data_IF_004410159286
#
_entry.id   IF_004410159286
#
_cell.length_a   1.000
_cell.length_b   1.000
_cell.length_c   1.000
_cell.angle_alpha   90.00
_cell.angle_beta   90.00
_cell.angle_gamma   90.00
#
_symmetry.space_group_name_H-M   'P 1'
#
loop_
_entity.id
_entity.type
_entity.pdbx_description
1 polymer ?
#
# COMPACT_ATOMS: atom_id res chain seq x y z
N UNK A 1 -39.43 12.10 -45.36
CA UNK A 1 -38.05 12.18 -44.77
C UNK A 1 -37.17 12.36 -45.36
N UNK A 2 -36.55 13.73 -45.22
CA UNK A 2 -35.71 14.29 -46.63
C UNK A 2 -34.49 13.78 -46.97
N UNK A 3 -33.92 13.57 -47.91
CA UNK A 3 -32.90 12.72 -48.67
C UNK A 3 -31.48 13.13 -47.98
N UNK A 4 -31.23 14.21 -47.36
CA UNK A 4 -30.20 14.50 -46.67
C UNK A 4 -30.70 13.96 -45.49
N UNK A 5 -31.60 13.77 -44.76
CA UNK A 5 -31.54 12.92 -43.15
C UNK A 5 -30.73 11.31 -43.47
N UNK A 6 -31.23 10.90 -44.31
CA UNK A 6 -31.21 9.50 -44.98
C UNK A 6 -29.41 9.42 -44.99
N UNK A 7 -28.87 10.21 -46.00
CA UNK A 7 -27.63 10.42 -46.56
C UNK A 7 -26.40 10.75 -44.96
N UNK A 8 -27.31 11.45 -43.56
CA UNK A 8 -26.42 11.65 -43.06
C UNK A 8 -26.48 10.52 -41.84
N UNK A 9 -27.44 9.50 -42.19
CA UNK A 9 -27.82 8.58 -41.22
C UNK A 9 -26.81 7.62 -41.71
N UNK A 10 -26.20 7.03 -42.88
CA UNK A 10 -25.91 6.55 -44.07
C UNK A 10 -24.18 6.50 -43.45
N UNK A 11 -23.78 7.25 -43.05
CA UNK A 11 -22.29 8.36 -43.11
C UNK A 11 -22.04 8.08 -41.39
N UNK A 12 -22.96 8.55 -40.42
CA UNK A 12 -22.85 8.46 -39.02
C UNK A 12 -23.07 7.31 -38.66
N UNK A 13 -24.04 6.47 -38.72
CA UNK A 13 -24.12 4.76 -37.96
C UNK A 13 -22.99 4.25 -38.12
N UNK A 14 -21.88 3.76 -39.61
CA UNK A 14 -20.58 3.46 -39.68
C UNK A 14 -19.40 4.14 -39.03
N UNK A 15 -19.65 5.26 -38.21
CA UNK A 15 -18.83 6.17 -37.98
C UNK A 15 -18.29 6.23 -36.30
N UNK A 16 -20.51 5.66 -35.88
CA UNK A 16 -20.37 5.64 -34.63
C UNK A 16 -19.89 4.42 -33.81
N UNK A 17 -20.15 3.15 -35.06
CA UNK A 17 -19.71 1.91 -34.52
C UNK A 17 -18.25 2.10 -34.38
N UNK A 18 -17.41 2.25 -35.43
CA UNK A 18 -15.88 2.76 -35.42
C UNK A 18 -15.30 3.65 -34.29
N UNK A 19 -15.93 4.61 -33.89
CA UNK A 19 -15.60 5.21 -32.90
C UNK A 19 -15.26 4.07 -31.36
N UNK A 20 -17.05 3.27 -30.92
CA UNK A 20 -17.21 2.44 -30.25
C UNK A 20 -16.14 1.06 -30.01
N UNK A 21 -15.93 0.74 -31.35
CA UNK A 21 -15.10 0.07 -31.39
C UNK A 21 -13.62 0.14 -30.98
N UNK A 22 -13.12 1.15 -31.26
CA UNK A 22 -11.98 2.18 -30.62
C UNK A 22 -11.95 2.69 -29.33
N UNK A 23 -13.15 2.81 -28.53
CA UNK A 23 -13.14 2.73 -27.31
C UNK A 23 -12.89 1.74 -26.52
N UNK A 24 -13.50 0.84 -27.10
CA UNK A 24 -13.38 -0.78 -26.34
C UNK A 24 -11.87 -1.18 -26.45
N UNK A 25 -11.23 -1.12 -27.20
CA UNK A 25 -10.09 -1.18 -27.52
C UNK A 25 -8.53 -0.48 -26.38
N UNK A 26 -9.05 0.94 -26.26
CA UNK A 26 -8.59 1.73 -25.51
C UNK A 26 -8.85 1.16 -23.74
N UNK A 27 -10.51 0.98 -23.88
CA UNK A 27 -10.54 0.67 -22.32
C UNK A 27 -10.04 -1.37 -22.03
N UNK A 28 -10.03 -1.82 -22.98
CA UNK A 28 -9.05 -3.38 -22.27
C UNK A 28 -7.59 -2.79 -22.28
N UNK A 29 -7.25 -2.01 -22.77
CA UNK A 29 -5.88 -1.44 -22.08
C UNK A 29 -5.74 -0.74 -21.09
N UNK A 30 -6.33 0.24 -20.88
CA UNK A 30 -6.78 0.52 -19.35
C UNK A 30 -6.83 -0.84 -18.06
N UNK A 31 -7.76 -1.11 -18.50
CA UNK A 31 -8.22 -2.16 -17.46
C UNK A 31 -6.87 -3.74 -17.22
N UNK A 32 -6.18 -3.75 -18.54
CA UNK A 32 -4.85 -4.93 -17.80
C UNK A 32 -3.90 -3.48 -17.00
N UNK A 33 -3.74 -2.57 -17.54
CA UNK A 33 -2.80 -1.81 -16.41
C UNK A 33 -3.36 -1.88 -15.03
N UNK A 34 -4.61 -1.60 -15.00
CA UNK A 34 -5.29 -1.73 -13.45
C UNK A 34 -4.85 -3.00 -12.80
N UNK A 35 -5.24 -4.08 -13.90
CA UNK A 35 -5.08 -5.38 -13.80
C UNK A 35 -3.81 -6.00 -12.88
N UNK A 36 -2.59 -5.39 -13.67
CA UNK A 36 -1.11 -5.55 -13.77
C UNK A 36 -0.44 -4.73 -11.91
N UNK A 37 -1.09 -3.81 -12.23
CA UNK A 37 -0.81 -2.56 -10.77
C UNK A 37 -1.45 -3.24 -9.25
N UNK A 38 -2.67 -3.88 -9.83
CA UNK A 38 -3.35 -4.30 -8.26
C UNK A 38 -2.61 -5.51 -7.89
N UNK A 39 -2.29 -6.85 -8.94
CA UNK A 39 -1.48 -7.93 -8.58
C UNK A 39 -0.41 -7.68 -7.90
N UNK A 40 0.64 -6.49 -8.52
CA UNK A 40 1.95 -5.74 -7.79
C UNK A 40 1.75 -5.49 -6.04
N UNK A 41 0.47 -4.82 -6.33
CA UNK A 41 0.19 -3.78 -4.81
C UNK A 41 -0.26 -5.39 -4.20
N UNK A 42 -0.99 -5.96 -4.45
CA UNK A 42 -0.96 -7.48 -3.36
C UNK A 42 0.01 -8.52 -3.15
N UNK A 43 0.98 -8.48 -4.02
CA UNK A 43 2.12 -8.74 -3.70
C UNK A 43 3.40 -8.15 -2.90
N UNK A 44 3.15 -6.91 -2.68
CA UNK A 44 4.21 -5.83 -2.16
C UNK A 44 3.22 -5.84 -0.64
N UNK A 45 2.15 -6.13 -0.27
CA UNK A 45 1.55 -6.28 0.65
C UNK A 45 1.70 -7.33 1.53
N UNK A 46 1.46 -8.32 0.29
CA UNK A 46 2.08 -10.17 1.45
C UNK A 46 3.85 -9.82 1.66
N UNK A 47 4.69 -9.36 0.82
CA UNK A 47 5.82 -9.26 1.39
C UNK A 47 6.11 -8.40 2.39
N UNK A 48 5.32 -7.37 2.40
CA UNK A 48 5.56 -6.31 3.60
C UNK A 48 5.50 -7.07 5.18
N UNK A 49 4.21 -7.90 5.05
CA UNK A 49 3.31 -8.78 6.37
C UNK A 49 4.53 -9.91 6.56
N UNK A 50 5.27 -10.24 5.50
CA UNK A 50 6.55 -11.39 5.94
C UNK A 50 7.24 -10.41 6.92
N UNK A 51 8.13 -9.70 6.02
CA UNK A 51 8.93 -8.63 6.47
C UNK A 51 8.70 -7.83 8.28
N UNK A 52 7.56 -7.62 8.59
CA UNK A 52 6.60 -7.89 9.51
C UNK A 52 6.86 -8.37 10.47
N UNK A 53 6.50 -9.64 9.93
CA UNK A 53 6.73 -10.87 10.99
C UNK A 53 7.76 -11.85 11.21
N UNK A 54 8.90 -11.17 10.30
CA UNK A 54 10.47 -11.29 11.02
C UNK A 54 10.91 -10.43 11.46
N UNK A 55 10.45 -9.36 11.71
CA UNK A 55 10.85 -8.33 12.30
C UNK A 55 10.55 -8.61 13.62
N UNK A 56 8.96 -8.44 13.97
CA UNK A 56 8.61 -9.25 15.19
C UNK A 56 8.70 -10.23 16.29
N UNK A 57 9.36 -11.46 15.27
CA UNK A 57 10.64 -12.33 15.66
C UNK A 57 11.64 -11.59 16.18
N UNK A 58 12.58 -11.35 15.47
CA UNK A 58 13.53 -10.61 16.12
C UNK A 58 14.05 -9.36 17.19
N UNK A 59 12.52 -8.76 17.07
CA UNK A 59 12.76 -7.70 17.93
C UNK A 59 11.78 -8.13 19.71
N UNK A 60 11.09 -8.73 19.62
CA UNK A 60 10.57 -9.59 20.78
C UNK A 60 10.98 -9.09 21.98
N UNK A 61 10.01 -8.27 22.71
CA UNK A 61 10.44 -7.36 24.35
C UNK A 61 11.47 -8.43 25.02
N UNK A 62 10.84 -10.06 24.69
CA UNK A 62 11.32 -10.75 25.48
C UNK A 62 13.17 -11.11 24.72
N UNK A 63 13.32 -11.16 24.25
CA UNK A 63 14.02 -11.54 23.54
C UNK A 63 15.29 -10.05 23.46
N UNK A 64 14.68 -9.18 23.21
CA UNK A 64 15.66 -7.85 24.07
C UNK A 64 15.66 -7.88 25.25
N UNK A 65 14.57 -8.48 26.49
CA UNK A 65 15.06 -8.62 27.51
C UNK A 65 15.88 -9.42 28.03
N UNK A 66 15.74 -10.74 27.35
CA UNK A 66 16.88 -12.30 27.35
C UNK A 66 18.36 -11.22 26.90
N UNK A 67 18.30 -10.66 26.00
CA UNK A 67 19.75 -10.46 25.35
C UNK A 67 20.16 -9.15 26.75
N UNK A 68 19.55 -8.23 27.22
CA UNK A 68 19.93 -7.04 28.28
C UNK A 68 19.84 -7.88 29.55
N UNK A 69 19.65 -8.46 30.05
CA UNK A 69 19.87 -9.87 31.15
C UNK A 69 20.97 -10.89 30.77
N UNK A 70 21.54 -11.28 29.85
CA UNK A 70 22.17 -12.44 29.79
C UNK A 70 23.88 -11.77 29.42
N UNK A 71 23.28 -10.58 28.16
CA UNK A 71 25.03 -9.89 27.99
C UNK A 71 25.60 -8.75 28.37
N UNK A 72 24.28 -8.07 28.87
CA UNK A 72 24.80 -6.49 29.86
C UNK A 72 24.24 -6.66 31.23
N UNK A 73 24.20 -7.78 31.85
CA UNK A 73 23.49 -8.23 33.35
C UNK A 73 22.62 -7.18 33.49
N UNK A 74 21.50 -6.60 32.92
CA UNK A 74 20.88 -5.69 33.24
C UNK A 74 19.54 -6.67 33.93
N UNK A 75 19.00 -5.99 34.99
CA UNK A 75 17.84 -6.67 35.84
C UNK A 75 16.50 -5.76 35.44
N UNK A 76 15.07 -5.81 35.24
CA UNK A 76 14.56 -5.35 35.33
C UNK A 76 13.80 -5.14 36.48
N UNK A 77 14.49 -3.54 37.24
CA UNK A 77 13.67 -2.66 38.15
C UNK A 77 12.35 -2.94 38.64
N UNK A 78 11.80 -3.32 39.86
CA UNK A 78 10.76 -2.71 40.21
C UNK A 78 10.13 -1.44 40.14
N UNK A 79 9.26 -0.72 40.19
CA UNK A 79 9.04 0.58 40.08
C UNK A 79 9.05 1.16 41.14
N UNK A 80 9.17 0.59 42.60
CA UNK A 80 9.42 1.19 43.57
C UNK A 80 10.80 1.45 43.89
N UNK A 81 11.56 0.95 43.09
CA UNK A 81 13.09 1.27 42.66
C UNK A 81 14.10 2.63 41.89
N UNK A 82 12.34 3.22 40.79
CA UNK A 82 13.10 3.47 40.20
C UNK A 82 13.01 5.58 40.66
N UNK A 83 14.23 5.99 40.59
CA UNK A 83 14.35 7.33 40.91
C UNK A 83 14.20 8.45 39.81
N UNK A 84 12.61 8.71 39.81
CA UNK A 84 12.51 10.17 38.68
C UNK A 84 13.08 10.85 38.53
N UNK A 85 14.04 11.58 38.08
CA UNK A 85 14.86 12.76 37.75
C UNK A 85 14.13 13.54 36.62
N UNK A 86 13.34 14.31 37.58
CA UNK A 86 12.94 15.89 36.18
C UNK A 86 13.98 16.58 36.44
N UNK A 87 13.98 16.92 34.82
CA UNK A 87 14.84 17.70 34.64
C UNK A 87 14.43 18.93 34.47
N UNK A 88 14.17 19.83 35.48
CA UNK A 88 13.78 21.25 35.09
C UNK A 88 14.82 21.94 34.31
N UNK A 89 14.06 22.46 32.89
CA UNK A 89 15.16 22.46 31.65
C UNK A 89 15.06 24.26 32.23
N UNK A 90 16.31 25.11 32.65
CA UNK A 90 16.44 26.35 33.49
C UNK A 90 17.04 26.86 31.85
N UNK A 91 15.86 27.58 31.74
CA UNK A 91 16.17 28.17 30.36
C UNK A 91 16.97 30.02 30.53
N UNK A 92 18.35 30.40 30.51
CA UNK A 92 18.54 31.80 31.19
C UNK A 92 18.17 32.44 29.53
#
# INVERSE_FOLDING_TARGET
>A
MSRKVLLFCLVTAPLFLFIVVAQSVNFQSVEKRIQTRERLQSTLVERNQQLLTGISVLSSPERIGNLAQDHLGLKQLKSEQSLKLRFDGGTP
#
